data_IF_429269218971
#
_entry.id   IF_429269218971
#
_cell.length_a   1.000
_cell.length_b   1.000
_cell.length_c   1.000
_cell.angle_alpha   90.00
_cell.angle_beta   90.00
_cell.angle_gamma   90.00
#
_symmetry.space_group_name_H-M   'P 1'
#
loop_
_entity.id
_entity.type
_entity.pdbx_description
1 polymer ?
#
# COMPACT_ATOMS: atom_id res chain seq x y z
N UNK A 1 -6.73 -20.30 3.36
CA UNK A 1 -6.72 -19.32 1.88
C UNK A 1 -8.01 -18.36 2.42
N UNK A 2 -8.10 -17.32 3.20
CA UNK A 2 -8.92 -16.66 3.39
C UNK A 2 -9.43 -15.53 2.07
N UNK A 3 -10.59 -15.68 1.79
CA UNK A 3 -11.07 -14.72 0.73
C UNK A 3 -10.70 -12.96 0.62
N UNK A 4 -9.95 -12.82 1.94
CA UNK A 4 -9.33 -11.42 2.01
C UNK A 4 -8.66 -10.82 1.03
N UNK A 5 -7.87 -12.22 0.76
CA UNK A 5 -6.22 -11.86 0.41
C UNK A 5 -6.79 -11.72 -1.45
N UNK A 6 -7.27 -12.38 -1.44
CA UNK A 6 -8.26 -12.03 -3.50
C UNK A 6 -8.54 -10.69 -3.83
N UNK A 7 -9.55 -10.18 -3.17
CA UNK A 7 -10.01 -8.73 -3.45
C UNK A 7 -8.43 -7.60 -2.78
N UNK A 8 -7.86 -8.15 -2.11
CA UNK A 8 -6.23 -7.13 -2.01
C UNK A 8 -5.20 -7.29 -3.23
N UNK A 9 -5.22 -8.53 -3.97
CA UNK A 9 -4.56 -8.67 -5.18
C UNK A 9 -5.11 -8.25 -6.51
N UNK A 10 -6.23 -7.90 -5.97
CA UNK A 10 -6.71 -7.43 -7.61
C UNK A 10 -6.85 -5.99 -7.76
N UNK A 11 -6.98 -5.07 -6.31
CA UNK A 11 -6.49 -3.96 -6.08
C UNK A 11 -4.92 -2.78 -6.43
N UNK A 12 -4.24 -4.20 -6.01
CA UNK A 12 -3.42 -3.71 -6.85
C UNK A 12 -2.63 -3.76 -7.90
N UNK A 13 -3.25 -5.15 -8.74
CA UNK A 13 -2.48 -5.78 -9.53
C UNK A 13 -3.07 -4.36 -10.89
N UNK A 14 -4.08 -3.50 -10.82
CA UNK A 14 -4.47 -2.48 -11.76
C UNK A 14 -3.29 -0.69 -12.05
N UNK A 15 -2.35 -1.31 -10.66
CA UNK A 15 -1.68 -0.09 -10.71
C UNK A 15 -0.01 -0.57 -10.80
N UNK A 16 0.59 0.52 -12.33
CA UNK A 16 1.39 0.15 -12.66
C UNK A 16 3.05 -0.39 -11.99
N UNK A 17 2.79 -0.13 -11.01
CA UNK A 17 4.38 -0.36 -10.15
C UNK A 17 3.86 -2.12 -9.09
N UNK A 18 2.47 -2.39 -9.04
CA UNK A 18 2.67 -3.99 -8.71
C UNK A 18 2.33 -4.70 -9.73
N UNK A 19 1.55 -4.20 -10.95
CA UNK A 19 1.30 -4.98 -12.03
C UNK A 19 2.51 -5.69 -12.90
N UNK A 20 3.72 -4.84 -12.72
CA UNK A 20 4.99 -4.70 -13.20
C UNK A 20 5.88 -5.54 -12.33
N UNK A 21 6.61 -6.51 -12.97
CA UNK A 21 7.24 -7.26 -12.04
C UNK A 21 8.75 -6.18 -11.92
N UNK A 22 9.01 -5.93 -12.78
CA UNK A 22 10.37 -5.24 -13.10
C UNK A 22 10.13 -3.74 -11.66
N UNK A 23 9.19 -3.10 -12.24
CA UNK A 23 8.70 -1.85 -11.24
C UNK A 23 8.54 -2.44 -9.73
N UNK A 24 7.41 -3.66 -9.49
CA UNK A 24 7.68 -4.10 -8.20
C UNK A 24 9.25 -4.61 -7.45
N UNK A 25 10.00 -5.01 -8.45
CA UNK A 25 11.52 -5.53 -7.89
C UNK A 25 12.47 -3.95 -7.54
N UNK A 26 12.10 -2.69 -8.48
CA UNK A 26 12.40 -1.73 -7.54
C UNK A 26 11.71 -0.93 -6.57
N UNK A 27 10.57 -1.54 -6.22
CA UNK A 27 10.17 -0.91 -5.11
C UNK A 27 10.54 -1.43 -4.20
N UNK A 28 11.10 -3.06 -4.66
CA UNK A 28 11.44 -3.42 -3.11
C UNK A 28 13.05 -2.88 -2.68
N UNK A 29 13.10 -2.54 -4.01
CA UNK A 29 14.76 -2.11 -3.75
C UNK A 29 15.07 -0.86 -2.84
N UNK A 30 14.24 0.02 -3.30
CA UNK A 30 14.08 1.16 -2.69
C UNK A 30 14.14 1.28 -1.08
N UNK A 31 12.85 0.40 -0.76
CA UNK A 31 11.80 -0.16 0.56
C UNK A 31 12.99 -0.66 1.32
N UNK A 32 13.95 -1.57 0.57
CA UNK A 32 14.79 -2.34 1.49
C UNK A 32 15.93 -1.10 1.46
N UNK A 33 16.42 0.14 0.91
CA UNK A 33 17.43 1.09 1.16
C UNK A 33 16.66 1.85 2.06
N UNK A 34 15.85 2.33 2.20
CA UNK A 34 15.33 3.34 3.21
C UNK A 34 14.68 2.27 4.23
N UNK A 35 15.00 1.27 4.58
CA UNK A 35 14.52 0.52 5.65
C UNK A 35 13.08 0.57 5.95
N UNK A 36 12.17 1.01 5.12
CA UNK A 36 11.03 0.60 4.82
C UNK A 36 10.07 -0.73 4.53
N UNK A 37 9.30 -1.20 4.92
CA UNK A 37 8.50 -2.36 4.67
C UNK A 37 7.98 -2.33 3.74
N UNK A 38 7.87 -2.95 2.60
CA UNK A 38 7.07 -2.89 1.33
C UNK A 38 5.42 -3.15 1.45
N UNK A 39 5.15 -3.78 2.66
CA UNK A 39 3.86 -4.24 3.13
C UNK A 39 3.16 -2.87 3.81
N UNK A 40 3.89 -2.02 4.30
CA UNK A 40 4.04 -0.75 4.82
C UNK A 40 3.30 0.10 3.47
N UNK A 41 3.84 -0.05 2.81
CA UNK A 41 3.61 1.24 1.39
C UNK A 41 2.52 0.34 0.98
N UNK A 42 2.46 -0.86 0.61
CA UNK A 42 1.48 -1.25 -0.56
C UNK A 42 0.02 -0.72 0.52
N UNK A 43 -0.12 -1.21 1.93
CA UNK A 43 -1.23 -1.31 2.87
C UNK A 43 -1.77 0.92 2.59
N UNK A 44 -0.78 1.60 2.94
CA UNK A 44 -0.95 3.17 2.13
C UNK A 44 -1.46 3.31 1.32
N UNK A 45 -0.91 2.53 0.57
CA UNK A 45 -1.76 2.65 -1.25
C UNK A 45 -3.21 2.14 -1.29
N UNK A 46 -3.38 0.84 -0.18
CA UNK A 46 -4.71 0.46 -0.35
C UNK A 46 -5.73 1.88 0.25
N UNK A 47 -5.50 1.94 1.49
CA UNK A 47 -6.06 3.47 2.07
C UNK A 47 -6.51 4.26 1.17
N UNK A 48 -5.21 5.08 0.60
CA UNK A 48 -5.96 5.93 -0.54
C UNK A 48 -6.81 5.96 -1.74
N UNK A 49 -6.52 4.28 -2.19
CA UNK A 49 -7.35 3.89 -3.24
C UNK A 49 -8.74 3.75 -2.70
N UNK A 50 -8.98 3.27 -1.86
CA UNK A 50 -10.37 3.23 -0.57
C UNK A 50 -11.18 4.74 -0.66
N UNK A 51 -10.10 5.19 -0.30
CA UNK A 51 -10.83 6.14 0.11
C UNK A 51 -10.65 7.69 -0.83
N UNK A 52 -10.50 7.19 -2.10
CA UNK A 52 -9.57 8.44 -3.18
C UNK A 52 -11.48 9.46 -2.86
N UNK A 53 -12.17 8.30 -3.10
CA UNK A 53 -13.67 9.23 -3.34
C UNK A 53 -14.26 9.79 -1.90
N UNK A 54 -13.35 9.60 -0.56
CA UNK A 54 -13.58 10.08 0.48
C UNK A 54 -12.94 11.09 0.93
N UNK A 55 -12.33 12.31 0.26
CA UNK A 55 -10.91 13.30 -0.02
C UNK A 55 -11.27 14.19 1.20
N UNK A 56 -12.64 14.29 1.97
CA UNK A 56 -12.92 15.41 2.68
C UNK A 56 -13.23 14.56 4.06
N UNK A 57 -12.92 13.17 4.32
CA UNK A 57 -13.02 12.72 5.96
C UNK A 57 -11.84 13.10 6.62
N UNK A 58 -11.69 13.41 7.99
CA UNK A 58 -10.43 13.57 9.20
C UNK A 58 -10.35 12.17 9.47
N UNK A 59 -10.63 10.83 8.66
CA UNK A 59 -10.33 9.37 9.37
C UNK A 59 -9.12 9.12 8.36
N UNK A 60 -8.71 9.64 6.93
CA UNK A 60 -7.51 8.92 6.37
C UNK A 60 -6.37 9.21 7.57
N UNK A 61 -6.04 10.53 7.83
CA UNK A 61 -4.98 10.40 8.94
C UNK A 61 -4.14 9.91 9.73
N UNK A 62 -5.25 8.90 11.02
CA UNK A 62 -5.23 8.23 11.64
C UNK A 62 -5.05 6.57 11.31
N UNK A 63 -5.06 6.31 10.28
CA UNK A 63 -4.62 5.28 9.44
C UNK A 63 -3.51 5.17 8.76
N UNK A 64 -3.03 6.22 8.18
CA UNK A 64 -1.69 6.67 7.81
C UNK A 64 -0.50 6.62 9.01
N UNK A 65 -1.30 7.44 10.32
CA UNK A 65 -0.82 7.07 11.30
C UNK A 65 -0.28 6.11 11.91
N UNK A 66 -1.39 4.86 11.97
CA UNK A 66 -0.86 3.36 12.28
C UNK A 66 -0.41 2.67 11.48
N UNK A 67 -0.31 3.16 10.31
CA UNK A 67 0.03 2.38 9.37
C UNK A 67 2.10 2.90 9.03
N UNK A 68 2.30 3.85 9.46
CA UNK A 68 3.67 4.42 9.22
C UNK A 68 4.11 3.85 10.71
N UNK A 69 3.70 4.09 11.81
CA UNK A 69 3.65 3.85 13.27
C UNK A 69 4.89 2.16 13.29
N UNK A 70 4.74 1.43 12.13
CA UNK A 70 5.05 0.10 11.91
C UNK A 70 6.60 0.31 11.58
N UNK A 71 7.01 1.61 11.09
CA UNK A 71 8.57 1.65 10.33
C UNK A 71 9.21 1.86 11.64
N UNK A 72 9.07 2.23 12.92
CA UNK A 72 9.33 2.02 13.90
C UNK A 72 10.62 1.47 14.32
#
# INVERSE_FOLDING_TARGET
MSDTDFEESTYLSDLPLWADAEAQSVLEKVCIQHNVPVDVITELVMVQRERQHQERAHGIYLRFEEILGRIE
#
